data_IF_356518780111
#
_entry.id   IF_356518780111
#
_cell.length_a   1.000
_cell.length_b   1.000
_cell.length_c   1.000
_cell.angle_alpha   90.00
_cell.angle_beta   90.00
_cell.angle_gamma   90.00
#
_symmetry.space_group_name_H-M   'P 1'
#
loop_
_entity.id
_entity.type
_entity.pdbx_description
1 polymer ?
#
# COMPACT_ATOMS: atom_id res chain seq x y z
N UNK A 1 34.38 -17.37 -46.86
CA UNK A 1 33.63 -15.61 -46.99
C UNK A 1 32.95 -15.65 -45.89
N UNK A 2 34.04 -15.14 -44.79
CA UNK A 2 33.14 -15.04 -43.15
C UNK A 2 32.90 -13.81 -43.22
N UNK A 3 31.16 -13.99 -43.02
CA UNK A 3 30.61 -12.93 -42.97
C UNK A 3 30.57 -12.46 -40.92
N UNK A 4 30.90 -11.17 -40.89
CA UNK A 4 31.05 -10.86 -39.67
C UNK A 4 29.74 -10.00 -39.21
N UNK A 5 28.88 -10.62 -38.56
CA UNK A 5 27.62 -10.03 -37.88
C UNK A 5 28.18 -9.44 -36.69
N UNK A 6 28.55 -7.60 -37.42
CA UNK A 6 29.07 -6.74 -36.04
C UNK A 6 27.20 -6.77 -35.29
N UNK A 7 27.51 -7.18 -34.24
CA UNK A 7 26.60 -7.06 -33.33
C UNK A 7 26.69 -5.49 -32.68
N UNK A 8 25.73 -4.32 -32.77
CA UNK A 8 25.92 -3.24 -32.57
C UNK A 8 25.30 -3.59 -31.52
N UNK A 9 26.17 -3.35 -30.45
CA UNK A 9 25.32 -2.82 -28.83
C UNK A 9 24.80 -1.55 -28.89
N UNK A 10 23.19 -1.57 -29.38
CA UNK A 10 22.63 -0.40 -29.04
C UNK A 10 22.44 0.49 -27.64
N UNK A 11 23.04 0.97 -26.88
CA UNK A 11 23.05 1.42 -25.71
C UNK A 11 22.22 2.35 -25.76
N UNK A 12 20.51 1.35 -25.56
CA UNK A 12 19.30 1.92 -24.79
C UNK A 12 19.37 3.02 -24.03
N UNK A 13 18.96 3.98 -24.39
CA UNK A 13 18.87 5.37 -23.40
C UNK A 13 17.92 5.25 -22.92
N UNK A 14 18.03 5.93 -21.79
CA UNK A 14 16.45 6.02 -20.50
C UNK A 14 15.94 7.03 -21.45
N UNK A 15 14.64 6.97 -21.19
CA UNK A 15 13.29 7.89 -21.99
C UNK A 15 13.01 8.79 -20.73
N UNK A 16 13.01 9.96 -20.95
CA UNK A 16 12.19 11.11 -20.09
C UNK A 16 11.07 11.66 -20.26
N UNK A 17 10.41 11.55 -19.79
CA UNK A 17 8.90 12.09 -19.58
C UNK A 17 8.09 13.01 -19.52
N UNK A 18 7.79 13.77 -19.66
CA UNK A 18 6.53 15.18 -19.23
C UNK A 18 5.82 14.56 -17.89
N UNK A 19 5.36 15.06 -17.31
CA UNK A 19 4.11 13.99 -16.16
C UNK A 19 2.90 14.19 -16.43
N UNK A 20 2.73 14.12 -17.72
CA UNK A 20 0.99 14.01 -18.72
C UNK A 20 1.45 12.85 -19.35
N UNK A 21 2.28 12.69 -19.99
CA UNK A 21 2.91 11.44 -20.90
C UNK A 21 3.35 10.75 -19.56
N UNK A 22 3.85 10.66 -18.50
CA UNK A 22 4.35 10.09 -17.70
C UNK A 22 3.13 9.56 -16.84
N UNK A 23 1.92 10.12 -16.23
CA UNK A 23 0.75 9.88 -16.15
C UNK A 23 0.29 8.69 -16.72
N UNK A 24 0.14 9.12 -17.93
CA UNK A 24 -0.74 8.07 -19.13
C UNK A 24 -0.07 6.81 -19.38
N UNK A 25 1.17 6.88 -19.57
CA UNK A 25 2.37 5.27 -19.83
C UNK A 25 2.17 4.90 -18.65
N UNK A 26 2.23 5.31 -17.46
CA UNK A 26 1.55 4.48 -16.10
C UNK A 26 0.57 3.73 -15.80
N UNK A 27 -0.71 4.16 -16.80
CA UNK A 27 -1.63 3.27 -16.74
C UNK A 27 -1.34 2.06 -17.54
N UNK A 28 -0.71 1.98 -18.66
CA UNK A 28 -0.15 0.33 -19.62
C UNK A 28 -0.09 -0.65 -18.60
N UNK A 29 -0.11 -1.54 -19.25
CA UNK A 29 0.16 -3.00 -18.47
C UNK A 29 0.96 -3.43 -19.32
N UNK A 30 1.88 -4.88 -19.17
CA UNK A 30 2.32 -5.27 -17.89
C UNK A 30 3.77 -3.66 -17.83
N UNK A 31 4.00 -3.46 -16.62
CA UNK A 31 4.72 -2.51 -15.96
C UNK A 31 5.20 -2.67 -14.54
N UNK A 32 6.75 -2.13 -14.01
CA UNK A 32 6.96 -1.79 -13.04
C UNK A 32 6.89 -0.58 -12.99
N UNK A 33 6.51 0.20 -11.21
CA UNK A 33 6.74 1.20 -11.25
C UNK A 33 7.51 1.38 -10.00
N UNK A 34 8.39 2.40 -9.38
CA UNK A 34 9.54 2.89 -8.36
C UNK A 34 9.66 3.95 -7.98
N UNK A 35 9.45 4.32 -7.02
CA UNK A 35 9.77 5.47 -5.94
C UNK A 35 11.08 5.27 -5.32
N UNK A 36 11.92 5.71 -5.97
CA UNK A 36 12.94 5.92 -5.39
C UNK A 36 13.46 6.62 -4.40
N UNK A 37 12.29 7.70 -3.74
CA UNK A 37 12.47 8.19 -2.42
C UNK A 37 12.89 7.02 -1.21
N UNK A 38 12.93 8.06 -0.13
CA UNK A 38 13.24 7.44 1.33
C UNK A 38 11.74 6.55 1.80
N UNK A 39 11.93 5.72 2.46
CA UNK A 39 10.64 5.14 2.85
C UNK A 39 9.86 6.00 3.42
N UNK A 40 10.31 7.19 4.19
CA UNK A 40 9.89 8.39 5.10
C UNK A 40 9.15 9.41 4.15
N UNK A 41 9.21 9.67 2.96
CA UNK A 41 9.69 10.14 2.12
C UNK A 41 7.52 9.51 0.99
N UNK A 42 8.20 7.94 1.36
CA UNK A 42 7.24 7.08 0.73
C UNK A 42 5.79 7.02 1.26
N UNK A 43 6.44 6.97 2.55
CA UNK A 43 5.02 7.08 3.90
C UNK A 43 4.01 8.33 3.66
N UNK A 44 4.28 9.40 3.63
CA UNK A 44 3.73 10.77 2.99
C UNK A 44 3.17 11.08 1.86
N UNK A 45 2.80 10.03 0.97
CA UNK A 45 2.42 9.77 0.07
C UNK A 45 2.98 9.52 -1.12
N UNK A 46 2.69 9.04 -2.19
CA UNK A 46 3.43 8.39 -3.74
C UNK A 46 2.78 7.90 -4.78
N UNK A 47 2.70 7.65 -5.71
CA UNK A 47 2.27 7.50 -6.73
C UNK A 47 1.48 6.30 -7.21
N UNK A 48 0.33 5.75 -7.43
CA UNK A 48 -0.17 4.71 -7.92
C UNK A 48 0.91 3.30 -7.93
N UNK A 49 0.59 2.47 -7.73
CA UNK A 49 1.29 0.93 -7.72
C UNK A 49 2.49 0.99 -7.41
N UNK A 50 3.23 2.48 -6.98
CA UNK A 50 4.59 2.49 -6.87
C UNK A 50 5.35 1.26 -6.39
N UNK A 51 6.45 0.81 -5.74
CA UNK A 51 7.25 0.25 -5.33
C UNK A 51 8.31 1.18 -4.26
N UNK A 52 8.27 1.44 -3.06
CA UNK A 52 9.50 2.02 -2.46
C UNK A 52 10.82 0.90 -2.92
N UNK A 53 11.84 1.90 -3.57
CA UNK A 53 13.20 0.75 -3.21
C UNK A 53 14.20 2.10 -2.81
N UNK A 54 14.72 2.65 -2.25
CA UNK A 54 15.57 3.95 -1.92
C UNK A 54 16.88 4.38 -3.04
N UNK A 55 16.84 4.96 -3.58
CA UNK A 55 18.54 5.29 -4.47
C UNK A 55 19.51 5.13 -3.54
N UNK A 56 18.97 5.99 -2.39
CA UNK A 56 20.20 6.19 -1.20
C UNK A 56 20.58 5.08 -0.43
N UNK A 57 19.42 4.04 -0.06
CA UNK A 57 20.08 3.00 0.30
C UNK A 57 20.14 2.00 -1.25
N UNK A 58 21.32 2.32 -1.79
CA UNK A 58 22.43 1.31 -2.48
C UNK A 58 22.20 -0.23 -2.70
N UNK A 59 22.53 -0.93 -1.55
CA UNK A 59 21.97 -2.36 -0.91
C UNK A 59 20.26 -2.93 -1.33
N UNK A 60 19.45 -2.06 -1.13
CA UNK A 60 18.02 -2.34 -1.44
C UNK A 60 17.61 -2.03 -2.58
N UNK A 61 18.11 -1.08 -3.21
CA UNK A 61 17.87 -0.88 -4.61
C UNK A 61 18.49 -1.93 -5.38
N UNK A 62 19.63 -2.27 -5.24
CA UNK A 62 20.25 -3.28 -6.19
C UNK A 62 19.74 -5.00 -5.79
N UNK A 63 19.44 -4.82 -4.46
CA UNK A 63 19.43 -6.32 -3.76
C UNK A 63 17.11 -6.29 -5.24
N UNK A 64 16.71 -5.40 -5.07
CA UNK A 64 14.91 -5.40 -5.47
C UNK A 64 15.24 -5.33 -7.18
N UNK A 65 16.13 -4.72 -7.86
CA UNK A 65 16.58 -4.57 -9.07
C UNK A 65 17.17 -6.23 -9.83
N UNK A 66 17.71 -6.49 -8.93
CA UNK A 66 17.76 -7.41 -9.27
C UNK A 66 16.42 -9.12 -9.65
N UNK A 67 15.89 -8.79 -8.86
CA UNK A 67 14.48 -9.78 -8.65
C UNK A 67 13.26 -9.34 -9.85
N UNK A 68 13.83 -7.99 -10.58
CA UNK A 68 12.79 -7.72 -11.53
C UNK A 68 12.96 -8.71 -13.18
N UNK A 69 11.94 -8.78 -14.06
CA UNK A 69 11.88 -9.62 -15.19
C UNK A 69 12.51 -8.12 -16.00
N UNK A 70 13.44 -8.10 -16.63
CA UNK A 70 14.59 -7.72 -17.84
C UNK A 70 13.51 -7.20 -18.69
N UNK A 71 12.65 -7.33 -19.05
CA UNK A 71 11.33 -7.26 -20.21
C UNK A 71 10.19 -6.74 -20.19
N UNK A 72 10.11 -6.26 -18.85
CA UNK A 72 8.85 -5.46 -18.33
C UNK A 72 9.45 -4.01 -18.10
N UNK A 73 8.77 -3.09 -18.59
CA UNK A 73 9.17 -1.32 -18.81
C UNK A 73 8.78 -1.10 -17.13
N UNK A 74 9.82 -0.30 -16.96
CA UNK A 74 9.96 0.12 -14.97
C UNK A 74 10.25 1.24 -15.54
N UNK A 75 9.44 2.18 -14.91
CA UNK A 75 8.96 3.45 -14.43
C UNK A 75 9.54 3.57 -13.30
N UNK A 76 10.35 5.26 -13.48
CA UNK A 76 11.17 5.52 -11.94
C UNK A 76 10.43 7.42 -12.36
N UNK A 77 10.48 7.43 -10.90
CA UNK A 77 10.84 8.84 -10.00
C UNK A 77 10.98 8.62 -8.90
N UNK A 78 11.06 10.19 -8.64
CA UNK A 78 11.67 10.63 -7.27
C UNK A 78 10.83 12.06 -7.04
N UNK A 79 11.19 12.68 -5.95
CA UNK A 79 10.63 14.20 -5.51
C UNK A 79 10.95 15.08 -7.19
N UNK A 80 12.34 15.01 -6.84
CA UNK A 80 13.10 16.50 -8.11
C UNK A 80 13.86 15.96 -9.07
N UNK A 81 13.44 14.46 -9.74
CA UNK A 81 14.51 13.88 -10.55
C UNK A 81 16.17 13.62 -10.20
N UNK A 82 16.34 14.17 -9.45
CA UNK A 82 18.20 13.73 -8.72
C UNK A 82 18.40 12.24 -8.47
N UNK A 83 17.13 11.56 -8.30
CA UNK A 83 17.65 10.22 -7.56
C UNK A 83 17.16 9.36 -8.93
N UNK A 84 16.16 9.47 -9.47
CA UNK A 84 15.30 8.67 -10.56
C UNK A 84 16.21 8.65 -11.64
N UNK A 85 16.95 9.73 -12.00
CA UNK A 85 18.04 10.06 -13.36
C UNK A 85 19.02 8.72 -13.31
N UNK A 86 19.68 8.74 -12.03
CA UNK A 86 20.64 7.91 -11.39
C UNK A 86 20.28 6.64 -11.43
N UNK A 87 18.94 5.91 -10.73
CA UNK A 87 17.89 4.72 -10.97
C UNK A 87 18.19 4.52 -12.45
N UNK A 88 17.39 5.44 -13.41
CA UNK A 88 17.48 5.03 -14.17
C UNK A 88 18.68 4.52 -15.42
N UNK A 89 19.98 5.30 -15.07
CA UNK A 89 20.70 4.80 -15.57
C UNK A 89 21.78 3.83 -15.12
N UNK A 90 21.47 3.26 -13.72
CA UNK A 90 21.84 2.05 -13.63
C UNK A 90 21.07 1.27 -14.11
N UNK A 91 19.82 1.21 -13.74
CA UNK A 91 18.67 -0.16 -14.65
C UNK A 91 19.19 -0.27 -16.31
N UNK A 92 19.17 0.95 -16.76
CA UNK A 92 19.38 1.26 -18.47
C UNK A 92 20.68 0.14 -18.72
N UNK A 93 21.96 0.38 -17.75
CA UNK A 93 23.00 -0.53 -18.17
C UNK A 93 23.01 -1.74 -17.96
N UNK A 94 21.64 -2.39 -17.59
CA UNK A 94 21.45 -4.15 -17.39
C UNK A 94 20.21 -4.00 -17.89
N UNK A 95 20.10 -3.47 -19.22
CA UNK A 95 18.89 -3.99 -20.31
C UNK A 95 18.15 -3.59 -19.93
N UNK A 96 17.23 -3.08 -19.20
CA UNK A 96 15.83 -2.86 -18.90
C UNK A 96 15.48 -1.69 -19.63
N UNK A 97 14.42 -1.47 -20.50
CA UNK A 97 13.94 -0.58 -20.92
C UNK A 97 12.81 0.25 -20.17
N UNK A 98 13.46 1.59 -20.05
CA UNK A 98 13.13 2.38 -18.66
C UNK A 98 13.00 3.87 -19.16
N UNK A 99 11.80 4.61 -17.91
CA UNK A 99 10.75 5.65 -18.12
C UNK A 99 11.10 6.48 -16.85
N UNK A 100 11.74 7.86 -17.57
CA UNK A 100 12.00 8.14 -16.21
C UNK A 100 11.04 9.82 -16.28
N UNK A 101 10.34 9.99 -15.10
CA UNK A 101 9.23 11.35 -14.64
C UNK A 101 10.38 12.47 -14.64
N UNK A 102 10.48 13.26 -15.41
CA UNK A 102 11.36 14.72 -15.51
C UNK A 102 10.80 15.56 -14.86
N UNK A 103 12.13 15.76 -13.90
CA UNK A 103 11.72 16.49 -12.65
C UNK A 103 11.42 16.00 -11.92
N UNK A 104 10.85 14.87 -11.54
CA UNK A 104 10.17 14.20 -10.36
C UNK A 104 8.38 14.81 -10.32
N UNK A 105 8.06 14.27 -9.20
CA UNK A 105 6.88 14.91 -8.99
C UNK A 105 6.47 16.45 -8.49
N UNK A 106 7.68 17.00 -8.14
CA UNK A 106 7.28 18.64 -8.51
C UNK A 106 7.09 18.85 -9.99
N UNK A 107 6.89 17.96 -10.94
CA UNK A 107 6.14 18.22 -11.82
C UNK A 107 4.82 18.30 -11.96
N UNK A 108 4.73 17.26 -11.58
CA UNK A 108 2.51 16.76 -11.12
C UNK A 108 2.06 18.10 -10.75
N UNK A 109 1.07 18.33 -11.29
CA UNK A 109 0.31 19.71 -11.12
C UNK A 109 -0.74 19.34 -9.84
N UNK A 110 -0.23 20.89 -9.40
CA UNK A 110 -0.57 20.85 -7.92
C UNK A 110 -2.19 20.87 -7.89
N UNK A 111 -3.13 21.30 -8.66
CA UNK A 111 -4.34 21.08 -8.76
C UNK A 111 -5.11 20.28 -9.31
N UNK A 112 -5.95 19.05 -9.17
CA UNK A 112 -6.70 18.32 -9.60
C UNK A 112 -7.42 19.09 -9.82
N UNK A 113 -8.02 19.30 -11.42
CA UNK A 113 -9.45 19.56 -11.50
C UNK A 113 -10.77 18.92 -11.34
N UNK A 114 -10.34 17.75 -11.06
CA UNK A 114 -11.23 16.79 -10.75
C UNK A 114 -10.78 15.67 -10.18
N UNK A 115 -11.70 15.50 -9.00
CA UNK A 115 -11.88 14.08 -7.98
C UNK A 115 -11.98 12.85 -8.96
N UNK A 116 -11.26 12.80 -9.96
CA UNK A 116 -11.87 11.21 -10.89
C UNK A 116 -10.60 11.45 -11.70
N UNK A 117 -10.16 10.60 -11.92
CA UNK A 117 -8.51 10.23 -12.70
C UNK A 117 -7.40 10.91 -12.86
N UNK A 118 -6.86 11.11 -11.22
CA UNK A 118 -5.80 10.48 -10.52
C UNK A 118 -5.42 9.05 -10.31
N UNK A 119 -4.84 7.99 -11.12
CA UNK A 119 -5.53 6.47 -11.25
C UNK A 119 -5.20 5.81 -10.18
N UNK A 120 -5.33 6.08 -8.59
CA UNK A 120 -4.73 5.83 -6.95
C UNK A 120 -3.12 6.74 -7.14
N UNK A 121 -2.47 6.66 -5.96
CA UNK A 121 -2.47 6.48 -4.62
C UNK A 121 -2.91 4.78 -3.98
N UNK A 122 -2.09 4.09 -4.63
CA UNK A 122 -2.03 2.82 -4.13
C UNK A 122 -1.91 2.03 -2.63
N UNK A 123 -2.46 1.78 -1.91
CA UNK A 123 -2.36 1.45 -0.42
C UNK A 123 -1.45 0.09 -1.03
N UNK A 124 -0.63 0.25 0.27
CA UNK A 124 0.59 -1.03 0.69
C UNK A 124 -0.03 -2.28 0.35
N UNK A 125 0.22 -2.67 -0.81
CA UNK A 125 1.05 -4.34 -0.96
C UNK A 125 -0.84 -5.01 -1.54
N UNK A 126 -0.89 -6.25 -2.15
CA UNK A 126 -1.88 -6.42 -3.23
C UNK A 126 -2.87 -7.49 -2.52
N UNK A 127 -2.61 -7.13 -1.16
CA UNK A 127 -3.47 -8.36 0.38
C UNK A 127 -4.13 -7.14 1.14
N UNK A 128 -3.92 -5.84 1.02
CA UNK A 128 -4.31 -5.03 1.81
C UNK A 128 -5.66 -4.51 2.01
N UNK A 129 -6.33 -4.87 3.22
CA UNK A 129 -7.83 -3.90 3.37
C UNK A 129 -7.52 -2.32 3.09
N UNK A 130 -8.33 -2.42 1.85
CA UNK A 130 -8.33 -0.41 1.62
C UNK A 130 -9.66 0.31 2.19
N UNK A 131 -9.73 1.06 2.56
CA UNK A 131 -10.84 2.23 3.22
C UNK A 131 -12.42 1.35 2.21
N UNK A 132 -12.03 1.38 0.91
CA UNK A 132 -13.19 0.79 0.15
C UNK A 132 -13.78 -0.47 0.72
N UNK A 133 -12.79 -1.76 0.77
CA UNK A 133 -13.07 -2.86 1.23
C UNK A 133 -13.63 -3.26 2.76
N UNK A 134 -12.77 -2.20 3.48
CA UNK A 134 -12.93 -2.15 4.73
C UNK A 134 -14.56 -1.48 5.05
N UNK A 135 -14.88 -0.90 4.44
CA UNK A 135 -16.79 0.06 4.38
C UNK A 135 -17.52 -1.48 3.43
N UNK A 136 -16.76 -1.89 3.05
CA UNK A 136 -17.59 -3.14 2.54
C UNK A 136 -18.12 -4.62 3.35
N UNK A 137 -16.87 -4.41 4.27
CA UNK A 137 -16.76 -5.44 5.21
C UNK A 137 -17.33 -5.27 6.45
N UNK A 138 -17.24 -3.91 6.88
CA UNK A 138 -18.50 -3.67 8.00
C UNK A 138 -19.96 -3.38 8.15
N UNK A 139 -20.50 -3.87 6.88
CA UNK A 139 -21.60 -4.27 6.15
C UNK A 139 -22.07 -6.07 5.95
N UNK A 140 -20.62 -7.11 5.63
CA UNK A 140 -20.72 -7.96 5.31
C UNK A 140 -21.22 -9.27 6.76
N UNK A 141 -22.25 -8.67 7.90
CA UNK A 141 -22.84 -9.46 8.33
C UNK A 141 -24.21 -8.45 8.99
N UNK A 142 -24.97 -8.34 9.98
CA UNK A 142 -25.67 -7.41 10.48
C UNK A 142 -25.24 -6.72 11.78
N UNK A 143 -23.55 -7.60 12.56
CA UNK A 143 -22.90 -6.94 13.41
C UNK A 143 -21.43 -7.52 12.92
N UNK A 144 -20.46 -6.54 12.95
CA UNK A 144 -19.10 -6.43 12.66
C UNK A 144 -18.40 -6.11 13.19
N UNK A 145 -17.57 -6.99 14.23
CA UNK A 145 -16.61 -6.49 15.37
C UNK A 145 -15.05 -6.20 14.27
N UNK A 146 -14.51 -5.06 14.43
CA UNK A 146 -13.42 -5.17 13.76
C UNK A 146 -12.13 -5.10 15.22
N UNK A 147 -11.24 -5.95 15.37
CA UNK A 147 -9.64 -5.49 15.89
C UNK A 147 -8.88 -5.25 15.37
N UNK A 148 -8.74 -4.20 15.87
CA UNK A 148 -7.00 -3.70 15.25
C UNK A 148 -5.95 -3.73 16.21
N UNK A 149 -5.09 -4.77 15.86
CA UNK A 149 -3.98 -5.47 16.30
C UNK A 149 -2.69 -5.61 15.75
N UNK A 150 -1.61 -6.05 16.50
CA UNK A 150 -0.62 -6.42 16.11
C UNK A 150 -0.13 -7.99 16.84
N UNK A 151 1.08 -8.33 15.90
CA UNK A 151 2.04 -9.39 16.88
C UNK A 151 2.68 -9.07 18.20
N UNK A 152 2.83 -7.49 17.85
CA UNK A 152 3.91 -7.68 19.21
C UNK A 152 3.18 -6.82 20.68
N UNK A 153 1.48 -6.77 20.17
CA UNK A 153 1.30 -5.85 21.24
C UNK A 153 0.75 -6.71 22.19
N UNK A 154 1.23 -6.91 23.73
CA UNK A 154 0.64 -7.81 24.68
C UNK A 154 -0.52 -7.64 24.95
N UNK A 155 -1.54 -6.74 25.07
CA UNK A 155 -2.66 -6.31 25.35
C UNK A 155 -3.32 -7.05 24.42
N UNK A 156 -3.25 -7.17 22.92
CA UNK A 156 -3.55 -7.77 22.29
C UNK A 156 -3.61 -9.30 22.17
N UNK A 157 -2.70 -9.73 22.17
CA UNK A 157 -2.43 -10.83 22.89
C UNK A 157 -3.00 -12.21 23.61
N UNK A 158 -3.74 -10.89 25.10
CA UNK A 158 -4.72 -11.39 25.95
C UNK A 158 -5.97 -11.41 25.59
N UNK A 159 -6.42 -10.99 24.98
CA UNK A 159 -7.70 -10.63 24.12
C UNK A 159 -7.74 -11.61 23.41
N UNK A 160 -6.79 -11.95 22.25
CA UNK A 160 -7.09 -13.05 21.17
C UNK A 160 -7.57 -14.26 21.68
N UNK A 161 -7.53 -15.12 22.68
CA UNK A 161 -8.40 -16.62 22.24
C UNK A 161 -9.68 -16.31 22.83
N UNK A 162 -9.76 -15.02 23.19
CA UNK A 162 -11.90 -14.94 23.75
C UNK A 162 -12.53 -14.67 21.97
N UNK A 163 -11.40 -13.72 21.42
CA UNK A 163 -11.98 -12.97 20.49
C UNK A 163 -12.04 -13.94 19.25
N UNK A 164 -10.89 -15.20 19.39
CA UNK A 164 -11.14 -16.24 18.35
C UNK A 164 -11.95 -17.29 18.87
N UNK A 165 -12.72 -17.09 20.11
CA UNK A 165 -13.96 -18.20 20.62
C UNK A 165 -15.06 -17.40 19.78
N UNK A 166 -14.97 -16.37 19.76
CA UNK A 166 -16.56 -15.10 19.08
C UNK A 166 -16.62 -15.45 17.75
N UNK A 167 -15.03 -15.41 16.91
CA UNK A 167 -15.00 -15.53 15.49
C UNK A 167 -15.16 -16.93 15.38
N UNK A 168 -15.35 -18.19 15.92
CA UNK A 168 -15.58 -19.42 15.23
C UNK A 168 -16.75 -20.12 16.14
N UNK A 169 -17.64 -19.55 16.82
CA UNK A 169 -18.81 -19.60 17.24
C UNK A 169 -19.79 -19.38 16.16
N UNK A 170 -20.51 -20.09 15.47
CA UNK A 170 -21.12 -20.21 14.39
C UNK A 170 -23.09 -19.37 14.90
N UNK A 171 -23.19 -19.92 16.24
CA UNK A 171 -24.46 -19.22 17.35
C UNK A 171 -24.14 -17.64 17.31
N UNK A 172 -22.97 -17.23 17.58
CA UNK A 172 -22.96 -15.52 17.48
C UNK A 172 -23.31 -15.03 16.34
N UNK A 173 -24.14 -13.89 16.50
CA UNK A 173 -24.80 -12.69 15.87
C UNK A 173 -23.60 -11.65 15.31
N UNK A 174 -22.60 -11.70 15.60
CA UNK A 174 -21.74 -10.76 15.26
C UNK A 174 -20.05 -11.57 14.32
N UNK A 175 -19.93 -11.10 13.25
CA UNK A 175 -18.88 -11.02 12.30
C UNK A 175 -17.34 -10.73 12.90
N UNK A 176 -16.53 -11.32 13.94
CA UNK A 176 -15.53 -10.64 14.22
C UNK A 176 -14.27 -10.86 12.91
N UNK A 177 -13.45 -9.62 12.79
CA UNK A 177 -12.31 -9.78 11.72
C UNK A 177 -11.34 -8.94 12.65
N UNK A 178 -10.07 -9.31 12.62
CA UNK A 178 -9.14 -8.82 12.81
C UNK A 178 -7.94 -8.03 11.90
N UNK A 179 -7.88 -6.90 11.96
CA UNK A 179 -6.94 -6.24 11.24
C UNK A 179 -5.67 -6.07 11.45
N UNK A 180 -4.31 -6.42 11.20
CA UNK A 180 -2.97 -6.17 11.52
C UNK A 180 -2.82 -4.82 11.30
N UNK A 181 -2.14 -4.00 12.71
CA UNK A 181 -1.76 -2.48 12.10
C UNK A 181 -0.41 -2.04 11.80
N UNK A 182 -0.07 -3.52 11.49
CA UNK A 182 1.44 -3.33 11.09
C UNK A 182 1.11 -3.56 9.27
N UNK A 183 0.21 -4.47 9.09
CA UNK A 183 -0.18 -4.92 7.79
C UNK A 183 -0.79 -4.19 7.27
N UNK A 184 -1.42 -2.84 7.97
CA UNK A 184 -2.58 -2.07 6.91
C UNK A 184 -2.56 -0.77 8.00
N UNK A 185 -1.01 -0.05 8.15
CA UNK A 185 -1.01 1.05 8.82
C UNK A 185 -2.04 2.22 8.06
N UNK A 186 -1.76 2.03 6.47
CA UNK A 186 -2.78 3.00 5.70
C UNK A 186 -3.92 3.12 6.07
N UNK A 187 -4.27 2.26 6.21
CA UNK A 187 -5.79 1.88 6.79
C UNK A 187 -6.14 2.82 8.27
N UNK A 188 -5.19 2.29 9.51
CA UNK A 188 -5.31 3.16 10.46
C UNK A 188 -5.24 4.52 10.46
N UNK A 189 -4.00 5.07 9.43
CA UNK A 189 -4.52 6.60 9.58
C UNK A 189 -5.64 6.90 9.21
N UNK A 190 -6.17 6.31 8.12
CA UNK A 190 -7.58 7.09 7.04
C UNK A 190 -8.56 7.16 8.29
N UNK A 191 -8.71 6.08 9.46
CA UNK A 191 -9.70 5.69 10.14
C UNK A 191 -9.24 6.32 11.81
N UNK A 192 -8.15 7.42 11.37
CA UNK A 192 -7.74 7.71 12.62
C UNK A 192 -7.33 7.15 13.74
N UNK A 193 -7.08 5.84 13.31
CA UNK A 193 -6.63 4.81 14.45
C UNK A 193 -5.83 5.11 15.11
N UNK A 194 -4.85 5.61 16.04
CA UNK A 194 -3.49 6.17 16.67
C UNK A 194 -2.80 5.20 18.06
N UNK A 195 -3.50 4.36 17.90
CA UNK A 195 -3.29 3.23 18.98
C UNK A 195 -3.91 1.57 18.98
N UNK A 196 -3.46 0.57 19.29
CA UNK A 196 -3.79 -1.11 19.65
C UNK A 196 -3.90 -1.08 20.89
N UNK A 197 -4.52 -2.45 21.75
CA UNK A 197 -5.63 -2.70 20.96
C UNK A 197 -6.88 -1.62 20.73
N UNK A 198 -7.68 -1.51 19.31
CA UNK A 198 -8.71 -0.96 19.01
C UNK A 198 -9.66 -2.05 18.53
N UNK A 199 -11.13 -1.33 19.40
CA UNK A 199 -12.37 -2.31 19.16
C UNK A 199 -13.03 -1.20 18.19
N UNK A 200 -13.65 -1.87 17.63
CA UNK A 200 -15.25 -1.15 16.61
C UNK A 200 -15.75 -2.35 16.19
N UNK A 201 -17.22 -2.00 16.97
CA UNK A 201 -18.49 -2.69 16.49
C UNK A 201 -19.40 -1.80 15.68
N UNK A 202 -19.46 -2.30 14.46
CA UNK A 202 -20.07 -2.08 13.42
C UNK A 202 -21.92 -2.94 13.34
N UNK A 203 -23.22 -1.74 12.97
CA UNK A 203 -24.20 -2.50 12.80
C UNK A 203 -24.40 -1.89 11.42
N UNK A 204 -24.56 -2.79 10.09
CA UNK A 204 -25.03 -2.39 8.90
C UNK A 204 -24.12 -1.55 8.25
N UNK A 205 -22.72 -1.30 9.07
CA UNK A 205 -21.77 -0.51 8.42
C UNK A 205 -21.59 0.65 8.97
N UNK A 206 -22.36 0.61 9.87
CA UNK A 206 -22.56 2.20 11.03
C UNK A 206 -22.08 1.93 12.25
N UNK A 207 -20.87 2.92 12.88
CA UNK A 207 -20.28 2.47 13.71
C UNK A 207 -21.12 2.64 15.32
N UNK A 208 -21.45 1.70 16.05
CA UNK A 208 -22.39 1.94 17.20
C UNK A 208 -21.60 1.67 18.40
N UNK A 209 -20.67 1.49 18.21
CA UNK A 209 -19.58 0.95 19.51
C UNK A 209 -18.26 1.15 19.67
N UNK A 210 -17.27 1.71 20.19
CA UNK A 210 -15.45 1.27 20.10
C UNK A 210 -15.24 1.55 21.60
N UNK A 211 -13.84 1.08 21.67
CA UNK A 211 -12.81 0.71 22.64
C UNK A 211 -11.94 1.27 22.45
N UNK A 212 -11.13 1.57 23.17
CA UNK A 212 -9.28 1.33 23.21
C UNK A 212 -8.91 1.09 24.26
N UNK A 213 -7.58 -0.04 23.95
CA UNK A 213 -6.49 -0.98 24.87
C UNK A 213 -7.70 -1.70 25.28
N UNK A 214 -6.97 -2.30 26.38
CA UNK A 214 -7.43 -3.70 27.17
C UNK A 214 -8.99 -3.91 27.79
N UNK A 215 -9.27 -4.81 26.97
CA UNK A 215 -10.72 -5.26 27.75
C UNK A 215 -11.26 -6.64 28.13
N UNK A 216 -12.45 -6.75 29.32
CA UNK A 216 -11.86 -7.88 29.79
C UNK A 216 -13.30 -8.84 28.94
N UNK A 217 -13.35 -10.04 28.70
CA UNK A 217 -14.30 -10.79 28.05
C UNK A 217 -15.49 -10.43 28.20
N UNK A 218 -15.67 -10.61 29.55
CA UNK A 218 -17.27 -9.71 30.06
C UNK A 218 -18.13 -8.80 29.38
N UNK A 219 -17.29 -7.51 29.51
CA UNK A 219 -18.02 -6.48 29.40
C UNK A 219 -17.84 -6.51 28.02
N UNK A 220 -16.67 -6.82 26.99
CA UNK A 220 -17.06 -7.12 25.18
C UNK A 220 -18.21 -7.90 25.12
N UNK A 221 -18.38 -8.99 25.55
CA UNK A 221 -19.99 -9.83 25.23
C UNK A 221 -20.98 -8.62 25.56
N UNK A 222 -21.07 -7.95 26.76
CA UNK A 222 -21.98 -7.04 27.22
C UNK A 222 -22.09 -5.46 26.09
N UNK A 223 -21.10 -5.58 25.81
CA UNK A 223 -20.92 -4.42 24.43
C UNK A 223 -21.67 -4.92 23.40
N UNK A 224 -21.46 -6.16 22.98
CA UNK A 224 -21.96 -6.54 21.87
C UNK A 224 -23.74 -7.09 21.59
N UNK A 225 -24.08 -7.64 22.99
CA UNK A 225 -25.24 -7.71 22.94
C UNK A 225 -26.51 -6.62 23.27
N UNK A 226 -25.70 -5.50 23.57
CA UNK A 226 -26.45 -4.17 24.40
C UNK A 226 -27.00 -3.48 22.76
N UNK A 227 -28.52 -4.16 22.62
CA UNK A 227 -29.27 -3.32 21.56
C UNK A 227 -29.57 -2.09 21.53
N UNK A 228 -29.04 -1.39 20.50
CA UNK A 228 -29.03 -0.15 20.15
C UNK A 228 -30.27 0.13 20.41
N UNK A 229 -31.09 1.12 20.55
CA UNK A 229 -32.48 2.05 20.83
C UNK A 229 -32.53 2.81 19.94
#
# INVERSE_FOLDING_TARGET
MLVWVGCTLSTVAQTKLDAGSFLDSIQKQPRILIDVRSPEEFQKGTLAYAKNSDWNDRPDFEAYAQQLDVRTPVYLFCFSGGRSAKAATYLTERGFDVYELDGGMLRLPTKQPDQETLPHTTPARANGLDLAAFRKLTRAADKVLINFTAKWCAPCQKMKPFLSRLENDSANDVRVVSVDADEHAGLLTQLAIDGIPRLQLYHHGTLVWEHTGFIAETDLYEAIDTKQK
#
